data_IF_631201998806
#
_entry.id   IF_631201998806
#
_cell.length_a   1.000
_cell.length_b   1.000
_cell.length_c   1.000
_cell.angle_alpha   90.00
_cell.angle_beta   90.00
_cell.angle_gamma   90.00
#
_symmetry.space_group_name_H-M   'P 1'
#
loop_
_entity.id
_entity.type
_entity.pdbx_description
1 polymer ?
#
# COMPACT_ATOMS: atom_id res chain seq x y z
N UNK A 1 19.73 -13.95 18.76
CA UNK A 1 18.59 -14.51 18.26
C UNK A 1 17.17 -13.90 18.47
N UNK A 2 16.98 -13.26 17.86
CA UNK A 2 15.42 -12.59 17.99
C UNK A 2 14.59 -13.75 18.55
N UNK A 3 13.95 -13.49 19.59
CA UNK A 3 12.83 -14.73 19.85
C UNK A 3 11.64 -14.42 18.96
N UNK A 4 11.19 -15.92 18.41
CA UNK A 4 10.00 -15.35 17.86
C UNK A 4 8.99 -15.51 17.57
N UNK A 5 8.49 -15.29 18.89
CA UNK A 5 7.47 -14.84 19.58
C UNK A 5 6.86 -13.79 19.62
N UNK A 6 7.48 -12.72 18.92
CA UNK A 6 7.28 -11.28 18.61
C UNK A 6 6.18 -10.40 17.30
N UNK A 7 6.30 -11.45 16.08
CA UNK A 7 5.58 -11.05 15.41
C UNK A 7 4.09 -11.82 14.73
N UNK A 8 2.88 -12.29 15.36
CA UNK A 8 2.11 -12.50 15.22
C UNK A 8 1.17 -11.59 14.24
N UNK A 9 0.94 -10.18 14.48
CA UNK A 9 0.50 -9.21 14.01
C UNK A 9 1.17 -8.16 13.33
N UNK A 10 0.59 -7.96 11.99
CA UNK A 10 1.38 -6.91 11.17
C UNK A 10 1.00 -6.15 10.91
N UNK A 11 0.78 -5.04 10.83
CA UNK A 11 0.05 -4.00 10.88
C UNK A 11 0.46 -2.95 9.52
N UNK A 12 0.12 -3.00 8.77
CA UNK A 12 0.68 -1.63 7.54
C UNK A 12 -0.36 -0.17 7.40
N UNK A 13 -0.05 0.56 8.16
CA UNK A 13 -1.18 1.95 8.22
C UNK A 13 -1.77 2.61 6.46
N UNK A 14 -0.43 1.98 5.63
CA UNK A 14 -0.24 2.65 4.45
C UNK A 14 0.07 1.20 3.11
N UNK A 15 -0.98 0.70 3.11
CA UNK A 15 -0.20 -0.75 2.66
C UNK A 15 -0.04 -0.37 1.28
N UNK A 16 -0.75 0.30 0.55
CA UNK A 16 -0.20 0.55 -1.13
C UNK A 16 -0.55 -0.75 -1.88
N UNK A 17 0.52 -2.02 -2.19
CA UNK A 17 0.65 -2.85 -3.24
C UNK A 17 0.37 -4.24 -2.14
N UNK A 18 0.72 -4.10 -0.80
CA UNK A 18 0.48 -5.07 0.18
C UNK A 18 1.85 -5.70 0.39
N UNK A 19 3.42 -5.53 -0.32
CA UNK A 19 3.98 -6.54 -0.49
C UNK A 19 4.58 -6.87 0.79
N UNK A 20 5.12 -6.10 1.65
CA UNK A 20 6.08 -6.92 2.29
C UNK A 20 5.06 -7.61 3.37
N UNK A 21 3.81 -7.13 4.02
CA UNK A 21 2.90 -7.95 5.01
C UNK A 21 2.06 -9.17 4.12
N UNK A 22 1.92 -9.00 3.19
CA UNK A 22 1.40 -10.55 2.22
C UNK A 22 2.62 -11.52 2.13
N UNK A 23 4.01 -11.01 1.49
CA UNK A 23 5.18 -11.62 1.49
C UNK A 23 5.19 -12.90 2.96
N UNK A 24 4.88 -12.22 4.14
CA UNK A 24 5.28 -12.47 5.60
C UNK A 24 4.00 -13.33 6.12
N UNK A 25 2.65 -13.14 5.28
CA UNK A 25 1.87 -13.93 5.84
C UNK A 25 1.77 -15.46 5.24
N UNK A 26 2.46 -15.17 3.84
CA UNK A 26 2.53 -16.19 3.11
C UNK A 26 3.47 -17.06 3.51
N UNK A 27 4.94 -16.34 3.87
CA UNK A 27 5.78 -17.51 4.52
C UNK A 27 5.18 -17.44 5.50
N UNK A 28 4.14 -17.63 6.02
CA UNK A 28 4.05 -18.14 8.15
C UNK A 28 4.86 -17.41 8.49
N UNK A 29 5.21 -16.12 8.77
CA UNK A 29 6.60 -15.47 9.64
C UNK A 29 5.36 -14.76 10.20
N UNK A 30 4.08 -14.12 10.05
CA UNK A 30 2.74 -13.97 10.67
C UNK A 30 1.59 -14.73 10.69
N UNK A 31 0.71 -14.45 11.51
CA UNK A 31 -0.66 -15.12 11.43
C UNK A 31 -1.69 -14.33 11.40
N UNK A 32 -1.44 -12.97 11.50
CA UNK A 32 -2.48 -11.92 11.17
C UNK A 32 -2.20 -10.49 10.25
N UNK A 33 -2.35 -10.53 9.42
CA UNK A 33 -2.35 -9.29 8.77
C UNK A 33 -3.30 -7.46 8.49
N UNK A 34 -3.21 -6.86 9.09
CA UNK A 34 -3.50 -5.38 8.99
C UNK A 34 -3.50 -4.67 8.29
N UNK A 35 -3.84 -4.38 6.93
CA UNK A 35 -3.78 -3.03 5.95
C UNK A 35 -4.72 -2.66 6.41
N UNK A 36 -4.08 -0.85 5.86
CA UNK A 36 -5.18 0.18 6.11
C UNK A 36 -4.41 0.86 4.99
N UNK A 37 -5.15 1.30 3.99
CA UNK A 37 -4.91 2.51 3.60
C UNK A 37 -5.99 3.30 2.88
N UNK A 38 -5.21 4.57 2.28
CA UNK A 38 -6.69 5.58 2.66
C UNK A 38 -7.27 6.03 1.25
N UNK A 39 -6.64 5.51 0.33
CA UNK A 39 -6.94 5.24 -1.09
C UNK A 39 -8.04 4.12 -1.70
N UNK A 40 -9.66 4.67 -1.94
CA UNK A 40 -10.52 3.54 -1.90
C UNK A 40 -10.52 2.79 -2.76
N UNK A 41 -9.78 3.15 -3.79
CA UNK A 41 -9.42 2.13 -4.60
C UNK A 41 -8.91 1.26 -4.14
N UNK A 42 -7.31 0.91 -3.42
CA UNK A 42 -6.84 0.51 -2.57
C UNK A 42 -7.25 -0.53 -1.53
N UNK A 43 -8.03 -0.03 -1.09
CA UNK A 43 -8.70 -0.70 -0.18
C UNK A 43 -10.07 -1.75 -0.69
N UNK A 44 -10.78 -1.16 -1.96
CA UNK A 44 -11.41 -1.71 -2.57
C UNK A 44 -11.52 -3.10 -3.21
N UNK A 45 -9.89 -3.05 -3.75
CA UNK A 45 -9.65 -3.98 -4.35
C UNK A 45 -8.76 -5.09 -3.31
N UNK A 46 -8.52 -4.69 -2.35
CA UNK A 46 -7.84 -6.04 -1.47
C UNK A 46 -9.38 -6.37 -0.84
N UNK A 47 -10.85 -5.36 -0.69
CA UNK A 47 -11.92 -6.03 0.13
C UNK A 47 -12.41 -7.08 -0.81
N UNK A 48 -12.38 -6.70 -2.08
CA UNK A 48 -13.13 -7.68 -3.20
C UNK A 48 -12.38 -8.63 -3.38
N UNK A 49 -11.33 -9.02 -3.49
CA UNK A 49 -9.97 -10.21 -3.31
C UNK A 49 -10.26 -10.80 -1.87
N UNK A 50 -10.55 -10.75 -1.14
CA UNK A 50 -10.64 -11.23 0.44
C UNK A 50 -12.30 -11.48 0.40
N UNK A 51 -13.67 -10.86 0.16
CA UNK A 51 -14.67 -11.69 0.12
C UNK A 51 -14.99 -12.36 -0.83
N UNK A 52 -15.30 -11.73 -2.23
CA UNK A 52 -15.53 -12.22 -3.59
C UNK A 52 -14.97 -12.24 -4.90
N UNK A 53 -13.71 -12.82 -4.79
CA UNK A 53 -12.55 -12.31 -6.09
C UNK A 53 -13.11 -12.54 -7.77
N UNK A 54 -14.36 -13.53 -7.57
CA UNK A 54 -14.55 -14.33 -8.79
C UNK A 54 -15.04 -13.06 -9.75
N UNK A 55 -15.90 -12.49 -9.34
CA UNK A 55 -16.40 -11.68 -10.35
C UNK A 55 -15.18 -10.42 -10.52
N UNK A 56 -14.75 -10.28 -10.46
CA UNK A 56 -12.99 -9.53 -10.85
C UNK A 56 -12.29 -10.32 -11.48
N UNK A 57 -12.24 -11.27 -11.25
CA UNK A 57 -11.20 -12.47 -12.50
C UNK A 57 -12.39 -13.01 -13.45
N UNK A 58 -13.71 -12.68 -13.55
CA UNK A 58 -13.93 -12.95 -14.84
C UNK A 58 -13.86 -11.21 -15.74
N UNK A 59 -13.73 -10.48 -15.15
CA UNK A 59 -13.29 -9.10 -15.52
C UNK A 59 -11.88 -9.21 -16.38
N UNK A 60 -10.65 -9.59 -15.74
CA UNK A 60 -9.64 -10.00 -16.25
C UNK A 60 -9.32 -10.92 -16.83
N UNK A 61 -10.14 -12.32 -16.94
CA UNK A 61 -10.24 -13.17 -18.13
C UNK A 61 -10.66 -12.72 -19.65
N UNK A 62 -11.54 -11.42 -20.11
CA UNK A 62 -12.43 -10.94 -20.68
C UNK A 62 -11.63 -9.47 -21.29
N UNK A 63 -11.15 -9.07 -20.40
CA UNK A 63 -10.46 -7.71 -20.92
C UNK A 63 -9.36 -7.78 -21.69
N UNK A 64 -9.54 -7.02 -23.05
CA UNK A 64 -8.59 -6.19 -23.96
C UNK A 64 -7.80 -5.30 -23.41
N UNK A 65 -6.77 -4.87 -23.24
CA UNK A 65 -6.04 -3.77 -22.85
C UNK A 65 -6.09 -2.63 -23.81
N UNK A 66 -6.28 -1.68 -23.45
CA UNK A 66 -5.72 -0.60 -24.92
C UNK A 66 -5.80 1.02 -23.66
N UNK A 67 -5.28 1.75 -24.65
CA UNK A 67 -5.39 3.33 -24.11
C UNK A 67 -6.11 4.04 -23.93
N UNK A 68 -7.55 3.89 -24.68
CA UNK A 68 -8.88 4.00 -24.07
C UNK A 68 -9.32 3.70 -22.68
N UNK A 69 -9.32 2.53 -22.46
CA UNK A 69 -9.74 1.75 -21.33
C UNK A 69 -8.69 2.58 -20.31
N UNK A 70 -7.32 2.37 -20.67
CA UNK A 70 -6.53 3.37 -19.21
C UNK A 70 -7.08 4.95 -18.92
N UNK A 71 -7.72 5.69 -20.32
CA UNK A 71 -8.07 6.88 -20.11
C UNK A 71 -9.18 6.87 -19.73
N UNK A 72 -10.41 6.21 -19.74
CA UNK A 72 -11.57 5.67 -18.82
C UNK A 72 -11.47 5.50 -17.26
N UNK A 73 -10.32 4.70 -16.97
CA UNK A 73 -10.15 4.16 -15.93
C UNK A 73 -9.16 5.24 -15.30
N UNK A 74 -8.71 5.96 -16.03
CA UNK A 74 -7.75 6.60 -14.92
C UNK A 74 -9.06 8.29 -14.61
N UNK A 75 -9.76 8.45 -15.42
CA UNK A 75 -10.35 9.51 -15.05
C UNK A 75 -12.04 9.16 -13.97
N UNK A 76 -11.57 7.92 -13.83
CA UNK A 76 -12.66 7.32 -11.81
C UNK A 76 -11.90 7.27 -11.06
N UNK A 77 -9.97 7.22 -11.33
CA UNK A 77 -9.29 7.19 -10.39
C UNK A 77 -8.98 8.92 -10.02
N UNK A 78 -8.83 9.67 -11.00
CA UNK A 78 -8.45 10.78 -10.98
C UNK A 78 -10.04 11.58 -10.13
N UNK A 79 -11.24 10.96 -10.08
CA UNK A 79 -12.53 11.55 -9.03
C UNK A 79 -12.05 11.00 -8.27
N UNK A 80 -11.12 10.19 -7.59
CA UNK A 80 -11.54 9.47 -6.40
C UNK A 80 -12.54 8.49 -5.93
N UNK A 81 -12.83 7.34 -7.53
CA UNK A 81 -14.01 6.26 -7.01
C UNK A 81 -15.26 7.27 -6.63
N UNK A 82 -15.74 8.16 -6.95
CA UNK A 82 -16.85 9.01 -6.50
C UNK A 82 -18.12 8.45 -7.00
N UNK A 83 -18.90 7.72 -6.35
CA UNK A 83 -20.19 6.88 -7.05
C UNK A 83 -19.61 5.34 -7.42
N UNK A 84 -18.42 4.64 -7.25
CA UNK A 84 -18.37 3.23 -7.37
C UNK A 84 -18.57 3.03 -6.45
N UNK A 85 -19.01 1.60 -6.73
CA UNK A 85 -18.98 0.27 -5.81
C UNK A 85 -17.55 -0.55 -5.64
N UNK A 86 -17.19 -1.54 -4.40
CA UNK A 86 -15.84 -1.77 -4.23
C UNK A 86 -15.44 -2.77 -6.18
N UNK A 87 -16.17 -3.36 -6.66
CA UNK A 87 -16.08 -3.66 -7.81
C UNK A 87 -15.19 -2.99 -9.03
N UNK A 88 -16.16 -1.96 -9.12
CA UNK A 88 -15.77 -1.12 -10.34
C UNK A 88 -14.64 0.02 -9.57
N UNK A 89 -14.13 0.58 -8.45
CA UNK A 89 -12.95 1.40 -7.52
C UNK A 89 -12.27 0.13 -7.56
N UNK A 90 -12.28 -1.13 -7.21
CA UNK A 90 -11.07 -2.51 -7.59
C UNK A 90 -10.34 -2.34 -8.96
N UNK A 91 -11.73 -2.49 -10.28
CA UNK A 91 -11.37 -2.50 -11.37
C UNK A 91 -10.23 -1.38 -11.89
N UNK A 92 -10.58 -0.14 -11.62
CA UNK A 92 -10.58 0.60 -12.39
C UNK A 92 -9.48 1.11 -11.93
N UNK A 93 -8.87 0.99 -10.70
CA UNK A 93 -7.63 0.99 -9.90
C UNK A 93 -6.73 -0.24 -10.67
N UNK A 94 -7.00 -1.41 -10.63
CA UNK A 94 -5.83 -2.34 -11.17
C UNK A 94 -5.95 -2.22 -12.92
N UNK A 95 -7.01 -1.60 -13.46
CA UNK A 95 -6.51 -1.41 -14.79
C UNK A 95 -5.23 -0.27 -15.14
N UNK A 96 -5.82 0.82 -14.68
CA UNK A 96 -4.82 1.96 -14.10
C UNK A 96 -3.28 1.26 -13.91
N UNK A 97 -3.22 0.90 -12.69
CA UNK A 97 -2.26 0.47 -12.29
C UNK A 97 -0.91 -1.07 -13.37
N UNK A 98 -2.05 -1.35 -14.02
CA UNK A 98 -1.32 -2.29 -15.32
C UNK A 98 -0.76 -2.09 -16.19
N UNK A 99 -1.59 -1.00 -16.61
CA UNK A 99 -1.54 -0.33 -18.18
C UNK A 99 -0.43 1.21 -18.10
N UNK A 100 -0.29 1.63 -16.53
CA UNK A 100 0.48 2.64 -16.46
C UNK A 100 1.88 2.34 -16.33
N UNK A 101 2.69 3.37 -16.93
CA UNK A 101 4.39 3.35 -16.92
C UNK A 101 4.92 2.94 -15.26
N UNK A 102 5.63 2.11 -15.02
CA UNK A 102 6.15 1.52 -14.18
C UNK A 102 5.07 1.07 -13.07
N UNK A 103 3.38 1.00 -13.46
CA UNK A 103 2.33 0.81 -12.34
C UNK A 103 2.47 1.85 -11.09
N UNK A 104 2.30 3.26 -11.29
CA UNK A 104 2.68 4.46 -10.74
C UNK A 104 1.22 5.05 -11.00
N UNK A 105 0.06 4.98 -10.41
CA UNK A 105 -1.09 5.37 -10.78
C UNK A 105 -1.61 6.91 -11.69
N UNK A 106 -0.41 7.92 -11.22
CA UNK A 106 -0.04 8.70 -12.07
C UNK A 106 0.52 8.94 -13.10
N UNK A 107 1.23 7.87 -13.37
CA UNK A 107 2.22 7.68 -14.34
C UNK A 107 1.40 7.92 -15.60
N UNK A 108 1.76 8.25 -17.15
CA UNK A 108 1.17 7.87 -18.07
C UNK A 108 0.57 6.72 -18.57
N UNK A 109 0.10 6.32 -19.93
CA UNK A 109 -0.32 4.88 -20.41
C UNK A 109 1.01 4.71 -21.13
N UNK A 110 1.85 2.98 -20.82
CA UNK A 110 2.82 2.72 -21.81
C UNK A 110 2.23 2.86 -23.03
N UNK A 111 3.01 2.70 -24.25
CA UNK A 111 3.06 2.64 -25.42
C UNK A 111 2.48 1.36 -25.89
N UNK A 112 3.16 -0.10 -24.78
CA UNK A 112 2.28 -0.83 -25.41
C UNK A 112 1.29 -1.19 -23.94
N UNK A 113 0.04 -0.88 -23.95
CA UNK A 113 -1.05 -1.06 -22.76
C UNK A 113 -0.71 -2.69 -22.38
N UNK A 114 -0.68 -3.34 -22.87
CA UNK A 114 -0.76 -5.20 -22.93
C UNK A 114 0.19 -5.53 -22.27
N UNK A 115 1.55 -4.87 -22.10
CA UNK A 115 3.04 -5.16 -22.12
C UNK A 115 3.02 -6.08 -19.95
N UNK A 116 1.95 -5.18 -19.03
CA UNK A 116 2.14 -6.09 -17.99
C UNK A 116 0.64 -6.51 -17.74
N UNK A 117 0.08 -6.54 -18.85
CA UNK A 117 -1.00 -7.47 -18.81
C UNK A 117 -1.12 -8.76 -18.99
N UNK A 118 -1.10 -9.47 -17.86
CA UNK A 118 -0.77 -11.00 -17.43
C UNK A 118 -2.08 -11.68 -16.79
N UNK A 119 -3.07 -12.19 -17.56
CA UNK A 119 -4.56 -12.69 -16.76
C UNK A 119 -3.94 -13.54 -16.26
N UNK A 120 -3.04 -14.60 -16.60
CA UNK A 120 -2.77 -16.07 -15.52
C UNK A 120 -1.97 -15.57 -14.42
N UNK A 121 -1.31 -14.74 -14.65
CA UNK A 121 -0.38 -14.46 -13.08
C UNK A 121 -1.44 -13.59 -12.03
N UNK A 122 -2.03 -12.45 -12.74
CA UNK A 122 -2.91 -11.95 -11.87
C UNK A 122 -3.74 -12.74 -11.16
N UNK A 123 -4.29 -13.58 -12.18
CA UNK A 123 -5.74 -14.90 -11.18
C UNK A 123 -4.87 -15.48 -10.32
N UNK A 124 -3.69 -15.81 -10.82
CA UNK A 124 -2.60 -16.86 -9.61
C UNK A 124 -2.89 -15.79 -8.23
N UNK A 125 -2.07 -14.57 -8.34
CA UNK A 125 -1.65 -13.61 -7.06
C UNK A 125 -3.22 -12.83 -6.47
N UNK A 126 -4.20 -13.12 -6.96
CA UNK A 126 -5.23 -12.84 -6.29
C UNK A 126 -6.41 -13.82 -5.61
N UNK A 127 -5.85 -15.51 -6.17
CA UNK A 127 -6.68 -16.37 -5.73
C UNK A 127 -5.51 -17.43 -4.47
N UNK A 128 -4.31 -17.00 -4.72
CA UNK A 128 -3.56 -17.11 -3.63
C UNK A 128 -3.24 -15.76 -2.13
N UNK A 129 -3.56 -14.80 -2.63
CA UNK A 129 -4.21 -14.00 -1.51
C UNK A 129 -5.07 -13.67 -1.21
N UNK A 130 -6.31 -14.59 -1.53
CA UNK A 130 -7.79 -15.16 -1.08
C UNK A 130 -7.57 -16.46 0.01
N UNK A 131 -7.04 -17.39 -0.30
CA UNK A 131 -6.36 -18.24 -0.01
C UNK A 131 -6.03 -17.78 1.37
N UNK A 132 -5.95 -16.63 2.59
CA UNK A 132 -5.25 -16.27 3.23
C UNK A 132 -6.45 -15.53 4.12
N UNK A 133 -7.66 -15.27 3.24
CA UNK A 133 -8.43 -14.09 3.28
C UNK A 133 -8.96 -13.51 5.16
N UNK A 134 -9.31 -15.05 5.33
CA UNK A 134 -9.30 -14.99 7.55
C UNK A 134 -8.23 -14.64 7.78
N UNK A 135 -6.98 -14.44 7.33
CA UNK A 135 -6.06 -13.95 8.09
C UNK A 135 -6.07 -12.53 7.43
N UNK A 136 -6.68 -11.22 6.74
CA UNK A 136 -6.59 -10.44 6.14
C UNK A 136 -7.67 -9.74 6.85
N UNK A 137 -7.35 -7.93 7.97
CA UNK A 137 -7.97 -7.52 8.14
C UNK A 137 -8.03 -6.19 7.42
N UNK A 138 -9.18 -5.35 6.56
CA UNK A 138 -9.22 -4.15 5.73
C UNK A 138 -9.18 -2.95 6.61
N UNK A 139 -8.85 -2.09 6.53
CA UNK A 139 -9.54 -0.91 7.01
C UNK A 139 -9.37 0.66 5.69
N UNK A 140 -10.05 1.29 5.30
CA UNK A 140 -10.04 2.82 5.10
C UNK A 140 -10.24 3.69 5.79
N UNK A 141 -9.30 4.24 6.61
CA UNK A 141 -9.00 5.31 7.15
C UNK A 141 -7.70 5.98 7.36
N UNK A 142 -7.51 7.22 8.14
CA UNK A 142 -6.98 7.84 8.61
C UNK A 142 -6.03 7.64 8.68
N UNK A 143 -4.24 7.26 8.30
CA UNK A 143 -3.51 6.54 8.86
C UNK A 143 -2.66 6.66 10.20
N UNK A 144 -2.79 7.80 10.55
CA UNK A 144 -2.53 8.39 12.02
C UNK A 144 -3.66 7.91 12.99
N UNK A 145 -5.25 8.29 12.72
CA UNK A 145 -5.88 7.24 13.36
C UNK A 145 -6.30 5.88 13.87
N UNK A 146 -5.64 5.50 12.68
CA UNK A 146 -5.54 3.66 12.23
C UNK A 146 -4.34 3.38 13.09
N UNK A 147 -3.11 4.34 13.62
CA UNK A 147 -1.82 4.05 14.15
C UNK A 147 -2.09 3.96 15.46
N UNK A 148 -2.56 5.16 15.99
CA UNK A 148 -3.32 4.98 17.71
C UNK A 148 -3.93 4.01 17.85
N UNK A 149 -5.16 3.13 16.85
CA UNK A 149 -5.75 2.39 17.13
C UNK A 149 -4.94 0.93 17.49
N UNK A 150 -3.91 1.13 16.65
CA UNK A 150 -3.62 -0.21 16.49
C UNK A 150 -1.88 -0.47 17.46
N UNK A 151 -1.51 0.57 17.59
CA UNK A 151 -0.18 0.87 18.70
C UNK A 151 -0.54 -0.50 19.93
N UNK A 152 -1.39 -0.26 20.22
CA UNK A 152 -1.51 -1.15 21.37
C UNK A 152 -2.12 -2.54 21.34
N UNK A 153 -1.76 -3.16 20.05
CA UNK A 153 -2.08 -4.40 19.97
C UNK A 153 -0.76 -5.17 20.44
N UNK A 154 -1.03 -6.59 21.15
CA UNK A 154 -0.15 -7.19 21.69
C UNK A 154 0.63 -7.81 20.45
N UNK A 155 1.98 -7.97 20.92
CA UNK A 155 2.41 -9.03 19.45
C UNK A 155 2.37 -8.82 18.38
N UNK A 156 2.76 -6.94 18.14
CA UNK A 156 2.41 -6.11 17.05
C UNK A 156 3.61 -5.86 16.84
N UNK A 157 3.43 -5.89 15.10
CA UNK A 157 4.60 -4.66 14.31
C UNK A 157 3.99 -3.64 13.61
N UNK A 158 4.50 -2.75 14.11
CA UNK A 158 3.70 -1.57 12.80
C UNK A 158 4.74 -1.20 12.15
N UNK A 159 4.19 -1.46 10.49
CA UNK A 159 5.29 -0.90 9.50
C UNK A 159 5.01 0.14 8.50
N UNK A 160 5.39 0.97 8.61
CA UNK A 160 5.16 2.06 8.30
C UNK A 160 6.04 3.06 7.29
N UNK A 161 5.30 2.92 6.05
CA UNK A 161 5.89 3.27 4.75
C UNK A 161 4.66 4.59 4.29
N UNK A 162 5.10 5.80 4.69
CA UNK A 162 3.85 7.29 3.93
C UNK A 162 4.72 7.62 2.96
N UNK A 163 3.93 8.47 2.40
CA UNK A 163 4.44 9.04 1.41
C UNK A 163 5.79 9.70 1.27
N UNK A 164 7.11 9.46 0.35
CA UNK A 164 7.98 10.39 0.64
C UNK A 164 7.83 11.38 0.16
N UNK A 165 9.22 12.19 1.22
CA UNK A 165 8.65 13.71 1.40
C UNK A 165 9.04 14.37 -0.11
N UNK A 166 10.36 14.01 -0.51
CA UNK A 166 10.58 14.32 -1.99
C UNK A 166 9.73 13.94 -3.03
N UNK A 167 9.88 12.56 -3.18
CA UNK A 167 8.89 11.78 -4.01
C UNK A 167 7.84 11.55 -4.24
N UNK A 168 7.08 11.97 -3.14
CA UNK A 168 5.67 11.65 -2.64
C UNK A 168 4.46 12.16 -3.88
N UNK A 169 5.15 13.46 -4.00
CA UNK A 169 4.15 14.04 -5.42
C UNK A 169 3.87 13.36 -6.76
N UNK A 170 5.19 12.91 -6.99
CA UNK A 170 5.51 11.83 -8.18
C UNK A 170 4.79 10.52 -8.22
N UNK A 171 4.88 9.78 -7.24
CA UNK A 171 4.38 8.70 -6.84
C UNK A 171 2.92 7.74 -6.33
N UNK A 172 2.64 8.61 -4.95
CA UNK A 172 1.65 8.55 -4.89
C UNK A 172 0.07 9.18 -5.34
N UNK A 173 -0.84 8.46 -5.21
CA UNK A 173 -2.38 9.68 -5.53
C UNK A 173 -2.58 10.32 -4.52
N UNK A 174 -2.31 10.24 -3.20
CA UNK A 174 -2.50 11.14 -2.07
C UNK A 174 -0.78 11.47 -1.56
N UNK A 175 -0.50 12.45 -1.09
CA UNK A 175 0.59 12.48 -0.78
C UNK A 175 0.66 13.98 0.36
N UNK A 176 2.01 13.34 1.43
CA UNK A 176 1.36 14.20 2.66
C UNK A 176 2.20 15.39 1.94
N UNK A 177 1.91 16.36 2.62
CA UNK A 177 2.25 18.04 3.35
C UNK A 177 3.27 17.74 4.02
N UNK A 178 4.00 19.19 4.32
CA UNK A 178 4.98 19.08 5.57
C UNK A 178 4.10 19.06 6.82
N UNK A 179 3.12 20.01 6.96
CA UNK A 179 2.16 19.39 8.51
C UNK A 179 1.98 17.92 8.41
N UNK A 180 1.44 17.32 7.59
CA UNK A 180 1.20 15.61 7.77
C UNK A 180 2.13 14.76 7.77
N UNK A 181 3.81 15.52 7.41
CA UNK A 181 4.73 14.74 8.17
C UNK A 181 5.07 15.16 9.64
N UNK A 182 4.82 16.45 9.42
CA UNK A 182 4.90 16.58 11.21
C UNK A 182 3.98 16.17 12.25
N UNK A 183 2.70 15.70 11.74
CA UNK A 183 1.52 15.11 12.16
C UNK A 183 1.96 14.09 12.41
N UNK A 184 2.44 13.05 11.63
CA UNK A 184 2.81 11.60 11.80
C UNK A 184 4.28 12.00 12.66
N UNK A 185 5.21 12.69 12.37
CA UNK A 185 5.93 12.79 13.53
C UNK A 185 5.97 12.82 15.03
N UNK A 186 5.17 13.82 15.19
CA UNK A 186 4.47 13.82 16.62
C UNK A 186 4.17 12.73 17.24
N UNK A 187 2.91 12.03 16.34
CA UNK A 187 2.08 10.65 17.35
C UNK A 187 3.33 9.75 17.32
N UNK A 188 3.92 8.97 16.37
CA UNK A 188 4.64 8.58 16.92
C UNK A 188 5.80 8.03 17.49
N UNK A 189 6.40 9.63 18.15
CA UNK A 189 6.97 10.21 19.25
C UNK A 189 6.64 10.27 20.76
N UNK A 190 5.10 10.49 20.42
CA UNK A 190 4.43 10.50 21.48
C UNK A 190 3.81 9.55 22.15
N UNK A 191 3.62 8.36 21.18
CA UNK A 191 3.35 6.40 21.23
C UNK A 191 4.77 6.00 21.91
N UNK A 192 6.14 6.15 21.13
CA UNK A 192 6.90 5.61 21.39
C UNK A 192 7.81 6.14 23.15
N UNK A 193 7.31 7.87 23.63
CA UNK A 193 7.39 7.91 25.38
C UNK A 193 6.67 7.09 26.18
N UNK A 194 5.50 6.96 26.00
CA UNK A 194 4.12 6.29 26.18
C UNK A 194 4.61 5.57 26.96
N UNK A 195 4.47 4.47 26.48
CA UNK A 195 5.24 2.99 27.44
C UNK A 195 5.97 2.12 26.59
N UNK A 196 6.15 1.08 26.59
CA UNK A 196 6.31 -0.15 25.63
C UNK A 196 5.34 -1.04 24.81
N UNK A 197 4.85 -0.12 23.62
CA UNK A 197 3.94 -0.76 22.29
C UNK A 197 4.85 -1.54 21.91
N UNK A 198 3.80 -1.52 20.53
CA UNK A 198 4.32 -1.98 19.22
C UNK A 198 5.43 -1.64 18.66
N UNK A 199 6.02 -2.87 18.53
CA UNK A 199 7.70 -2.14 17.57
C UNK A 199 7.01 -1.45 16.25
N UNK A 200 7.97 -0.54 16.40
CA UNK A 200 7.48 0.45 14.77
C UNK A 200 8.82 0.16 13.96
N UNK A 201 8.23 0.26 12.73
CA UNK A 201 9.39 0.22 11.40
C UNK A 201 8.99 1.71 10.35
N UNK A 202 10.00 2.28 10.68
CA UNK A 202 9.22 3.57 9.92
C UNK A 202 10.47 3.28 8.25
N UNK A 203 9.38 3.70 7.77
CA UNK A 203 10.48 4.02 6.04
C UNK A 203 10.13 5.11 5.17
N UNK A 204 11.46 6.00 5.07
CA UNK A 204 11.00 7.22 4.32
C UNK A 204 12.55 7.40 3.22
N UNK A 205 12.03 8.38 2.35
CA UNK A 205 13.66 8.91 1.77
C UNK A 205 14.40 9.27 2.62
N UNK A 206 15.84 9.18 2.12
CA UNK A 206 17.08 10.20 3.29
C UNK A 206 17.18 11.39 3.08
N UNK A 207 16.45 11.85 3.70
CA UNK A 207 16.29 13.45 3.71
C UNK A 207 16.60 14.21 4.75
N UNK A 208 17.66 15.41 4.76
CA UNK A 208 17.69 16.12 5.77
C UNK A 208 16.84 16.59 6.96
N UNK A 209 15.69 17.03 6.53
CA UNK A 209 14.28 17.24 7.13
C UNK A 209 13.50 16.19 7.81
N UNK A 210 13.53 14.67 7.49
CA UNK A 210 12.75 13.75 7.57
C UNK A 210 14.05 13.63 8.88
N UNK A 211 15.02 13.38 9.02
CA UNK A 211 16.13 12.97 9.63
C UNK A 211 16.10 13.97 11.00
N UNK A 212 15.65 15.08 10.59
CA UNK A 212 15.42 16.36 12.06
C UNK A 212 13.95 15.92 12.33
N UNK A 213 12.89 15.10 11.71
CA UNK A 213 11.59 14.90 12.34
C UNK A 213 11.75 13.50 13.58
N UNK A 214 12.71 12.99 13.04
CA UNK A 214 12.61 11.32 13.41
C UNK A 214 14.31 11.32 14.48
N UNK A 215 14.32 11.62 15.92
CA UNK A 215 15.60 11.72 16.67
C UNK A 215 15.56 10.74 17.62
N UNK A 216 14.89 9.51 17.46
CA UNK A 216 14.69 8.71 18.60
C UNK A 216 14.92 6.92 18.03
N UNK A 217 14.92 6.89 16.75
CA UNK A 217 14.73 5.31 16.03
C UNK A 217 16.45 5.04 15.74
N UNK A 218 16.75 3.83 15.81
CA UNK A 218 18.37 3.63 15.10
C UNK A 218 17.30 3.13 13.47
N UNK A 219 18.71 4.14 12.64
CA UNK A 219 18.40 4.56 11.66
C UNK A 219 19.34 3.76 10.64
N UNK A 220 19.02 2.87 9.95
CA UNK A 220 20.10 2.14 8.55
C UNK A 220 19.64 2.76 7.49
N UNK A 221 20.56 3.25 6.50
CA UNK A 221 20.64 3.53 5.27
C UNK A 221 20.20 2.64 4.02
N UNK A 222 19.75 1.89 3.55
CA UNK A 222 19.55 1.38 2.08
C UNK A 222 19.99 1.78 0.81
N UNK A 223 20.92 1.39 0.41
CA UNK A 223 21.56 2.42 -1.22
C UNK A 223 20.49 1.06 -1.86
N UNK A 224 19.68 2.53 -3.24
CA UNK A 224 19.19 1.92 -4.43
C UNK A 224 19.75 1.90 -5.67
N UNK A 225 20.33 0.25 -5.68
CA UNK A 225 21.06 0.10 -7.12
C UNK A 225 20.31 0.92 -8.52
N UNK A 226 19.04 1.19 -8.22
CA UNK A 226 17.75 1.74 -9.26
C UNK A 226 16.95 2.32 -8.94
N UNK A 227 16.43 3.48 -9.74
CA UNK A 227 15.52 4.32 -9.12
C UNK A 227 14.49 4.14 -10.37
N UNK A 228 13.30 3.84 -10.29
CA UNK A 228 12.34 4.19 -11.46
C UNK A 228 12.32 5.96 -11.73
N UNK A 229 12.28 6.65 -10.98
CA UNK A 229 12.28 8.43 -11.18
C UNK A 229 12.86 8.61 -12.40
N UNK A 230 14.56 7.77 -12.70
CA UNK A 230 15.45 8.58 -13.27
C UNK A 230 14.55 8.29 -15.09
N UNK A 231 13.39 7.85 -15.47
CA UNK A 231 12.87 7.88 -16.36
C UNK A 231 11.55 8.61 -16.70
N UNK A 232 11.42 9.66 -15.74
CA UNK A 232 10.45 10.12 -15.98
C UNK A 232 9.96 12.17 -16.50
N UNK A 233 11.65 12.17 -16.89
CA UNK A 233 11.71 12.86 -17.19
C UNK A 233 11.23 13.48 -18.61
#
# INVERSE_FOLDING_TARGET
MCDTDHMLNFIEPFAGGGSVGLSLLMSGNIKELYLNDKDYGIYSLFQVIKTDPFPLLELIDNFVPSKEEYRKAQTIVNRKYVGCDLLAAAWNLLITNRLSFSGIVKANCMSDPAARWTPKTLRKRILDIHSYSSHIHLSNQDACEFIEEMYWMPHATLFIDPPYYEKGKQLYSEYYTEEEHEKLAFLLENLYKGFPGTDIILTYDDNPYIRNLYQYPTVEVVERKYSIVTHLA
#
